data_IF_885375296589
#
_entry.id   IF_885375296589
#
_cell.length_a   1.000
_cell.length_b   1.000
_cell.length_c   1.000
_cell.angle_alpha   90.00
_cell.angle_beta   90.00
_cell.angle_gamma   90.00
#
_symmetry.space_group_name_H-M   'P 1'
#
loop_
_entity.id
_entity.type
_entity.pdbx_description
1 polymer ?
#
# COMPACT_ATOMS: atom_id res chain seq x y z
N UNK A 1 7.53 -1.84 -21.49
CA UNK A 1 7.66 -0.18 -20.42
C UNK A 1 9.60 0.20 -20.74
N UNK A 2 10.33 -0.46 -19.73
CA UNK A 2 11.96 -0.69 -19.85
C UNK A 2 12.34 -1.28 -20.62
N UNK A 3 12.12 -2.28 -22.05
CA UNK A 3 12.54 -2.61 -23.06
C UNK A 3 12.36 -1.32 -24.02
N UNK A 4 11.61 -0.59 -24.14
CA UNK A 4 11.04 -0.02 -25.13
C UNK A 4 11.93 1.41 -24.54
N UNK A 5 11.87 1.92 -22.95
CA UNK A 5 12.67 2.96 -23.08
C UNK A 5 14.28 2.91 -22.82
N UNK A 6 14.87 1.72 -22.77
CA UNK A 6 16.13 1.53 -23.14
C UNK A 6 16.41 1.08 -25.08
N UNK A 7 15.71 0.57 -25.71
CA UNK A 7 15.69 1.16 -27.40
C UNK A 7 15.67 2.46 -27.39
N UNK A 8 14.66 3.45 -26.75
CA UNK A 8 14.98 4.39 -27.41
C UNK A 8 16.14 5.47 -26.77
N UNK A 9 16.53 5.26 -25.93
CA UNK A 9 17.88 5.96 -24.92
C UNK A 9 18.62 5.21 -25.96
N UNK A 10 19.13 3.81 -26.75
CA UNK A 10 20.02 3.29 -27.38
C UNK A 10 20.01 3.93 -28.39
N UNK A 11 18.94 4.48 -29.38
CA UNK A 11 18.85 4.92 -30.63
C UNK A 11 18.98 6.32 -30.41
N UNK A 12 18.74 7.05 -29.57
CA UNK A 12 18.61 8.45 -29.31
C UNK A 12 17.10 9.23 -29.68
N UNK A 13 16.51 8.37 -29.30
CA UNK A 13 14.94 8.69 -29.52
C UNK A 13 14.17 9.28 -28.16
N UNK A 14 15.37 9.16 -27.18
CA UNK A 14 15.30 9.48 -25.85
C UNK A 14 16.49 9.79 -25.05
N UNK A 15 16.63 10.26 -23.86
CA UNK A 15 17.74 11.00 -23.25
C UNK A 15 16.92 11.23 -21.89
N UNK A 16 18.75 11.28 -20.75
CA UNK A 16 18.40 11.94 -19.92
C UNK A 16 18.81 13.36 -19.17
N UNK A 17 18.11 13.88 -19.03
CA UNK A 17 18.39 15.31 -18.11
C UNK A 17 18.13 15.83 -17.30
N UNK A 18 18.64 16.36 -16.15
CA UNK A 18 18.12 17.47 -15.39
C UNK A 18 17.56 18.67 -15.86
N UNK A 19 16.30 18.83 -15.27
CA UNK A 19 14.84 19.49 -15.84
C UNK A 19 14.19 20.10 -14.63
N UNK A 20 14.46 21.65 -14.58
CA UNK A 20 13.50 22.62 -13.44
C UNK A 20 11.84 22.22 -13.81
N UNK A 21 11.31 21.98 -13.09
CA UNK A 21 9.66 21.85 -13.07
C UNK A 21 8.85 22.88 -13.27
N UNK A 22 9.05 24.29 -13.76
CA UNK A 22 9.01 25.17 -14.39
C UNK A 22 8.19 24.47 -16.31
N UNK A 23 9.26 24.53 -16.82
CA UNK A 23 9.19 23.55 -17.96
C UNK A 23 8.67 22.64 -18.43
N UNK A 24 8.04 21.84 -17.77
CA UNK A 24 7.51 20.47 -17.69
C UNK A 24 6.01 20.59 -17.21
N UNK A 25 4.86 20.75 -18.74
CA UNK A 25 3.92 20.84 -18.48
C UNK A 25 3.43 18.97 -18.56
N UNK A 26 1.85 19.18 -18.42
CA UNK A 26 1.30 17.86 -18.77
C UNK A 26 1.10 17.58 -20.14
N UNK A 27 1.15 16.29 -20.64
CA UNK A 27 1.04 16.07 -22.36
C UNK A 27 -0.96 16.30 -21.98
N UNK A 28 -1.94 16.42 -22.66
CA UNK A 28 -2.95 16.81 -22.99
C UNK A 28 -4.00 15.68 -22.98
N UNK A 29 -3.11 14.25 -23.53
CA UNK A 29 -3.71 12.89 -23.15
C UNK A 29 -2.97 11.87 -21.93
N UNK A 30 -2.11 12.66 -20.86
CA UNK A 30 -2.20 11.86 -19.97
C UNK A 30 -4.00 11.73 -19.37
N UNK A 31 -3.39 10.75 -18.45
CA UNK A 31 -4.87 9.65 -17.82
C UNK A 31 -5.87 10.31 -18.44
N UNK A 32 -5.90 9.63 -19.87
CA UNK A 32 -7.15 9.74 -21.07
C UNK A 32 -7.78 11.57 -21.39
N UNK A 33 -6.80 12.49 -20.97
CA UNK A 33 -7.82 13.88 -21.01
C UNK A 33 -7.81 14.25 -19.73
N UNK A 34 -7.25 13.89 -18.46
CA UNK A 34 -7.72 14.31 -17.30
C UNK A 34 -6.84 15.26 -16.49
N UNK A 35 -5.59 14.90 -17.24
CA UNK A 35 -4.33 15.30 -16.91
C UNK A 35 -4.19 14.70 -14.97
N UNK A 36 -4.00 16.08 -14.24
CA UNK A 36 -3.91 15.59 -12.89
C UNK A 36 -5.07 16.20 -11.39
N UNK A 37 -5.11 15.98 -10.47
CA UNK A 37 -6.00 16.21 -9.30
C UNK A 37 -5.31 17.66 -8.44
N UNK A 38 -5.86 18.44 -8.31
CA UNK A 38 -5.16 19.07 -7.41
C UNK A 38 -5.37 18.43 -5.87
N UNK A 39 -6.83 17.76 -5.80
CA UNK A 39 -6.26 17.42 -4.42
C UNK A 39 -5.20 15.74 -3.98
N UNK A 40 -5.41 15.28 -5.36
CA UNK A 40 -3.99 14.28 -5.35
C UNK A 40 -2.52 14.80 -5.06
N UNK A 41 -2.48 16.44 -5.69
CA UNK A 41 -1.07 16.85 -5.84
C UNK A 41 -0.95 17.17 -4.22
N UNK A 42 -1.95 17.60 -3.71
CA UNK A 42 -1.75 17.98 -2.36
C UNK A 42 -1.64 17.08 -1.53
N UNK A 43 -2.32 15.81 -1.74
CA UNK A 43 -2.37 14.45 -0.86
C UNK A 43 -0.71 13.85 -1.02
N UNK A 44 -0.36 14.26 -2.02
CA UNK A 44 0.82 13.49 -2.76
C UNK A 44 2.46 14.86 -1.96
N UNK A 45 1.87 15.61 -1.52
CA UNK A 45 2.82 16.59 -0.90
C UNK A 45 2.87 16.40 0.77
N UNK A 46 2.00 16.04 1.30
CA UNK A 46 1.58 15.85 2.49
C UNK A 46 2.78 14.65 2.77
N UNK A 47 2.19 13.60 1.49
CA UNK A 47 2.91 12.10 1.27
C UNK A 47 4.38 12.25 1.99
N UNK A 48 4.73 12.97 1.00
CA UNK A 48 6.16 13.24 1.06
C UNK A 48 7.23 13.90 2.53
N UNK A 49 5.94 15.12 2.34
CA UNK A 49 6.27 15.86 3.78
C UNK A 49 6.54 14.90 5.16
N UNK A 50 5.88 13.83 4.89
CA UNK A 50 5.92 12.77 6.39
C UNK A 50 7.30 11.80 5.95
N UNK A 51 7.14 11.57 4.77
CA UNK A 51 8.07 10.36 4.45
C UNK A 51 9.75 10.52 4.48
N UNK A 52 10.07 12.08 3.78
CA UNK A 52 11.09 12.39 3.41
C UNK A 52 10.95 12.34 2.16
N UNK A 53 11.64 13.68 1.01
CA UNK A 53 11.73 12.95 -0.06
C UNK A 53 13.06 12.21 -0.30
N UNK A 54 13.01 11.98 -1.64
CA UNK A 54 14.17 10.87 -1.95
C UNK A 54 13.60 11.43 -3.64
N UNK A 55 14.81 11.44 -4.06
CA UNK A 55 15.39 12.41 -5.32
C UNK A 55 15.20 10.66 -6.64
N UNK A 56 15.83 9.47 -6.20
CA UNK A 56 15.71 8.28 -6.76
C UNK A 56 14.41 7.58 -7.00
N UNK A 57 13.31 8.17 -6.15
CA UNK A 57 11.58 7.94 -6.51
C UNK A 57 11.19 9.02 -7.62
N UNK A 58 12.19 10.33 -8.22
CA UNK A 58 11.42 10.39 -9.02
C UNK A 58 11.87 10.10 -10.69
N UNK A 59 10.97 9.37 -10.90
CA UNK A 59 11.02 8.68 -12.22
C UNK A 59 10.08 9.01 -13.33
N UNK A 60 10.43 10.53 -13.73
CA UNK A 60 9.57 11.37 -14.87
C UNK A 60 9.86 10.74 -16.06
N UNK A 61 9.03 10.95 -16.81
CA UNK A 61 9.04 10.50 -18.19
C UNK A 61 8.51 11.52 -19.11
N UNK A 62 9.06 12.25 -20.05
CA UNK A 62 8.63 13.43 -20.67
C UNK A 62 8.51 13.47 -21.96
N UNK A 63 7.71 14.45 -23.28
CA UNK A 63 8.04 14.55 -24.42
C UNK A 63 8.01 16.12 -24.40
N UNK A 64 9.14 15.84 -25.63
CA UNK A 64 9.29 17.20 -26.25
C UNK A 64 8.58 17.95 -26.55
N UNK A 65 8.58 19.08 -26.13
CA UNK A 65 7.79 20.24 -27.32
C UNK A 65 7.99 20.82 -28.08
N UNK A 66 6.82 21.00 -29.66
CA UNK A 66 7.83 21.82 -30.96
C UNK A 66 7.15 23.32 -30.64
N UNK A 67 6.78 23.97 -31.96
CA UNK A 67 6.17 25.30 -31.48
C UNK A 67 4.83 24.60 -33.12
N UNK A 68 4.73 23.34 -33.29
CA UNK A 68 3.35 23.01 -34.00
C UNK A 68 1.94 23.12 -33.10
N UNK A 69 0.90 23.02 -33.68
CA UNK A 69 -0.38 23.11 -33.56
C UNK A 69 -0.44 21.69 -32.04
N UNK A 70 0.18 20.51 -32.49
CA UNK A 70 0.13 19.96 -31.42
C UNK A 70 0.72 20.45 -29.51
N UNK A 71 1.79 20.55 -30.03
CA UNK A 71 2.29 21.13 -28.80
C UNK A 71 1.37 22.41 -28.18
N UNK A 72 0.85 23.40 -28.79
CA UNK A 72 0.00 24.20 -28.30
C UNK A 72 -0.87 24.01 -27.58
N UNK A 73 -1.65 23.07 -28.37
CA UNK A 73 -2.70 22.14 -27.60
C UNK A 73 -2.36 21.71 -25.91
N UNK A 74 -1.28 21.15 -25.97
CA UNK A 74 -0.53 20.81 -24.70
C UNK A 74 0.05 21.81 -23.71
N UNK A 75 0.18 22.91 -24.04
CA UNK A 75 0.43 24.37 -23.81
C UNK A 75 -0.58 24.75 -23.13
N UNK A 76 -2.34 24.95 -23.77
CA UNK A 76 -3.19 25.43 -23.37
C UNK A 76 -4.02 24.82 -22.87
N UNK A 77 -4.17 23.21 -22.74
CA UNK A 77 -4.08 22.21 -21.97
C UNK A 77 -4.03 22.47 -20.41
N UNK A 78 -2.83 23.02 -20.13
CA UNK A 78 -1.49 22.77 -19.01
C UNK A 78 -2.62 24.72 -18.15
N UNK A 79 -2.48 25.63 -19.29
CA UNK A 79 -3.03 27.10 -18.45
C UNK A 79 -4.49 26.67 -18.02
N UNK A 80 -5.71 26.20 -18.84
CA UNK A 80 -6.65 25.57 -18.54
C UNK A 80 -6.41 25.17 -16.98
N UNK A 81 -6.16 24.01 -16.55
CA UNK A 81 -5.92 23.46 -15.54
C UNK A 81 -5.83 23.85 -14.59
N UNK A 82 -4.58 24.69 -14.71
CA UNK A 82 -3.93 25.42 -13.53
C UNK A 82 -5.48 27.03 -13.19
N UNK A 83 -5.83 27.29 -14.62
CA UNK A 83 -7.26 28.22 -14.07
C UNK A 83 -7.93 27.88 -13.04
N UNK A 84 -8.91 26.73 -13.61
CA UNK A 84 -9.61 25.71 -13.45
C UNK A 84 -9.42 25.13 -11.42
N UNK A 85 -8.44 25.03 -11.51
CA UNK A 85 -7.93 24.57 -10.12
C UNK A 85 -7.98 25.69 -9.01
N UNK A 86 -8.36 27.04 -9.37
CA UNK A 86 -8.59 28.13 -8.45
C UNK A 86 -7.08 28.83 -7.87
N UNK A 87 -5.62 28.57 -7.83
CA UNK A 87 -4.58 28.68 -7.54
C UNK A 87 -4.24 27.41 -6.18
N UNK A 88 -4.91 25.98 -6.52
CA UNK A 88 -4.33 25.37 -5.70
C UNK A 88 -3.30 24.50 -6.59
N UNK A 89 -3.21 25.09 -7.85
CA UNK A 89 -1.94 24.29 -8.99
C UNK A 89 -1.11 26.00 -9.28
N UNK A 90 -0.13 25.74 -9.49
CA UNK A 90 0.52 26.76 -9.65
C UNK A 90 0.51 27.80 -10.99
N UNK A 91 0.18 29.33 -11.14
CA UNK A 91 0.10 29.51 -12.86
C UNK A 91 1.13 29.43 -13.32
N UNK A 92 0.87 29.08 -14.86
CA UNK A 92 1.17 28.73 -15.94
C UNK A 92 1.87 29.70 -17.07
N UNK A 93 3.13 29.76 -17.44
CA UNK A 93 3.20 30.63 -18.28
C UNK A 93 3.71 29.53 -19.62
N UNK A 94 2.56 29.48 -20.82
CA UNK A 94 2.89 28.25 -21.51
C UNK A 94 3.65 28.67 -22.33
N UNK A 95 4.76 29.34 -22.83
CA UNK A 95 5.60 29.74 -23.71
C UNK A 95 7.15 29.16 -22.66
N UNK A 96 7.14 29.18 -21.22
CA UNK A 96 7.88 28.12 -20.21
C UNK A 96 8.08 27.13 -20.33
N UNK A 97 6.79 26.03 -20.93
CA UNK A 97 6.84 24.89 -21.39
C UNK A 97 7.85 24.36 -22.31
N UNK A 98 8.43 23.24 -21.91
CA UNK A 98 8.98 22.68 -23.38
C UNK A 98 9.27 21.41 -22.74
N UNK A 99 8.75 20.78 -22.65
CA UNK A 99 8.13 19.32 -22.07
C UNK A 99 6.84 19.24 -21.76
N UNK A 100 6.54 18.05 -21.92
CA UNK A 100 4.82 17.47 -21.64
C UNK A 100 5.00 15.75 -20.97
N UNK A 101 4.66 16.14 -19.54
CA UNK A 101 4.92 14.66 -18.41
C UNK A 101 3.82 14.11 -19.29
N UNK A 102 4.38 12.55 -19.33
CA UNK A 102 3.40 11.49 -19.32
C UNK A 102 3.62 10.74 -18.07
N UNK A 103 4.59 10.61 -17.52
CA UNK A 103 4.83 9.78 -15.96
C UNK A 103 5.72 10.90 -15.06
N UNK A 104 5.11 11.08 -13.58
CA UNK A 104 5.44 11.74 -12.96
C UNK A 104 4.59 13.17 -12.58
N UNK A 105 3.74 13.12 -13.56
CA UNK A 105 3.38 14.73 -13.58
C UNK A 105 2.93 15.06 -11.68
N UNK A 106 1.82 14.50 -11.05
CA UNK A 106 1.48 14.92 -9.82
C UNK A 106 3.07 15.32 -9.21
N UNK A 107 4.10 14.71 -9.03
CA UNK A 107 5.20 15.22 -8.69
C UNK A 107 6.00 16.22 -9.42
N UNK A 108 6.14 16.81 -10.56
CA UNK A 108 6.20 17.80 -11.22
C UNK A 108 5.20 18.94 -10.58
N UNK A 109 4.21 18.88 -10.07
CA UNK A 109 3.28 19.82 -9.81
C UNK A 109 3.47 20.46 -8.02
N UNK A 110 3.76 19.12 -7.84
CA UNK A 110 4.16 19.44 -6.17
C UNK A 110 5.53 20.52 -6.13
N UNK A 111 6.43 20.26 -6.76
CA UNK A 111 7.71 20.67 -7.02
C UNK A 111 7.26 22.20 -7.61
N UNK A 112 6.81 22.47 -8.41
CA UNK A 112 6.17 23.71 -9.46
C UNK A 112 5.53 24.05 -7.99
N UNK A 113 4.53 23.83 -7.60
CA UNK A 113 4.01 24.18 -6.41
C UNK A 113 4.77 25.18 -5.29
N UNK A 114 5.86 25.03 -5.06
CA UNK A 114 7.03 25.39 -4.17
C UNK A 114 7.46 26.41 -4.88
N UNK A 115 8.26 26.34 -6.34
CA UNK A 115 8.77 27.40 -7.44
C UNK A 115 7.99 28.57 -7.16
N UNK A 116 6.74 28.33 -7.28
CA UNK A 116 5.73 29.47 -7.76
C UNK A 116 5.10 29.77 -6.31
N UNK A 117 4.84 28.87 -5.54
CA UNK A 117 3.95 29.30 -4.57
C UNK A 117 2.36 28.97 -4.85
N UNK A 118 2.36 27.84 -5.00
CA UNK A 118 0.89 27.57 -4.92
C UNK A 118 0.28 27.89 -3.65
N UNK A 119 -1.61 27.87 -3.52
CA UNK A 119 -2.06 27.82 -2.46
C UNK A 119 -2.59 26.36 -2.06
N UNK A 120 -1.86 26.53 -0.19
CA UNK A 120 -2.06 24.66 0.48
C UNK A 120 -1.98 25.39 1.81
N UNK A 121 -2.69 24.37 2.11
CA UNK A 121 -2.99 24.41 3.91
C UNK A 121 -2.07 23.80 4.69
N UNK A 122 -0.77 23.31 4.48
CA UNK A 122 0.26 22.98 5.54
C UNK A 122 0.87 23.74 5.83
N UNK A 123 0.56 23.73 7.39
CA UNK A 123 1.31 25.11 7.87
C UNK A 123 2.74 25.16 8.14
N UNK A 124 3.29 23.72 8.62
CA UNK A 124 4.73 23.35 7.98
C UNK A 124 5.45 24.02 7.08
N UNK A 125 4.89 24.22 5.87
CA UNK A 125 5.45 24.30 4.61
C UNK A 125 4.87 26.03 3.68
N UNK A 126 4.05 26.88 4.79
CA UNK A 126 3.16 28.03 4.24
C UNK A 126 3.06 29.25 4.98
N UNK A 127 3.07 30.30 4.30
CA UNK A 127 3.41 31.40 4.83
C UNK A 127 2.03 31.87 3.79
N UNK A 128 1.36 32.51 5.20
CA UNK A 128 -0.04 33.49 4.13
C UNK A 128 -0.85 32.36 3.26
N UNK A 129 -1.03 31.18 3.71
CA UNK A 129 -1.48 29.75 2.85
C UNK A 129 -0.64 29.49 1.45
N UNK A 130 0.37 30.68 1.40
CA UNK A 130 1.16 30.01 0.17
C UNK A 130 2.26 28.74 0.51
N UNK A 131 2.40 28.06 -0.48
CA UNK A 131 3.99 27.06 -0.30
C UNK A 131 4.87 27.98 -0.13
N UNK A 132 5.96 27.41 0.82
CA UNK A 132 7.42 28.37 0.86
C UNK A 132 8.28 27.65 0.78
N UNK A 133 9.21 28.06 -0.11
CA UNK A 133 10.49 26.93 -0.68
C UNK A 133 11.57 27.11 0.76
N UNK A 134 11.40 28.36 1.39
CA UNK A 134 12.52 28.35 2.55
C UNK A 134 12.13 27.76 3.75
N UNK A 135 10.49 27.77 3.67
CA UNK A 135 10.57 26.33 4.99
C UNK A 135 10.28 25.26 4.79
N UNK A 136 10.28 24.89 3.45
CA UNK A 136 10.31 23.85 2.85
C UNK A 136 11.97 23.15 3.09
N UNK A 137 12.77 24.29 2.57
CA UNK A 137 14.45 24.24 2.94
C UNK A 137 14.39 23.48 4.49
N UNK A 138 14.44 24.49 5.16
CA UNK A 138 14.29 23.79 7.00
C UNK A 138 13.65 22.32 7.06
N UNK A 139 12.80 21.97 6.86
CA UNK A 139 12.48 20.73 7.09
C UNK A 139 13.24 19.56 6.24
N UNK A 140 12.83 19.91 4.82
CA UNK A 140 13.69 18.62 4.11
C UNK A 140 14.85 19.50 2.94
N UNK A 141 16.29 19.44 3.07
CA UNK A 141 16.21 20.69 2.40
C UNK A 141 16.93 19.49 1.16
N UNK A 142 17.13 18.46 1.19
CA UNK A 142 17.19 17.39 0.00
C UNK A 142 15.81 17.87 -1.18
N UNK A 143 14.29 17.75 -0.48
CA UNK A 143 13.65 18.63 -1.93
C UNK A 143 13.79 19.68 -2.07
N UNK A 144 13.54 20.84 -1.07
CA UNK A 144 14.09 22.36 -1.76
C UNK A 144 15.08 22.44 -2.74
N UNK A 145 16.49 21.21 -2.21
CA UNK A 145 17.14 21.33 -3.63
C UNK A 145 16.64 20.39 -4.81
N UNK A 146 15.81 20.16 -4.73
CA UNK A 146 15.51 19.37 -5.70
C UNK A 146 14.10 20.22 -6.90
N UNK A 147 13.73 21.12 -5.85
CA UNK A 147 12.70 22.15 -6.38
C UNK A 147 13.94 23.28 -7.43
N UNK A 148 14.92 23.58 -5.77
CA UNK A 148 15.69 24.96 -6.94
C UNK A 148 16.31 24.32 -8.22
N UNK A 149 16.69 23.34 -8.15
CA UNK A 149 17.86 22.64 -9.34
C UNK A 149 17.09 21.67 -10.43
N UNK A 150 16.27 21.72 -10.10
CA UNK A 150 15.22 20.54 -11.06
C UNK A 150 15.64 18.83 -10.51
N UNK A 151 15.01 18.03 -11.30
CA UNK A 151 15.36 16.38 -11.29
C UNK A 151 16.01 16.19 -12.51
N UNK A 152 16.49 14.28 -12.14
CA UNK A 152 16.19 13.78 -13.48
C UNK A 152 15.08 13.50 -14.19
N UNK A 153 15.14 13.18 -15.51
CA UNK A 153 13.48 13.23 -16.23
C UNK A 153 14.57 11.97 -17.34
N UNK A 154 13.38 11.74 -17.75
CA UNK A 154 13.92 10.69 -19.34
C UNK A 154 13.27 11.16 -20.42
N UNK A 155 13.41 12.54 -21.14
CA UNK A 155 12.90 13.09 -22.54
C UNK A 155 12.69 12.00 -23.69
N UNK A 156 11.49 12.49 -23.91
CA UNK A 156 11.22 11.17 -25.73
C UNK A 156 11.40 12.72 -26.66
N UNK A 157 11.94 12.49 -27.97
CA UNK A 157 11.79 13.07 -28.99
C UNK A 157 10.68 13.20 -29.57
N UNK A 158 10.26 14.94 -29.29
CA UNK A 158 9.23 15.09 -30.39
C UNK A 158 8.92 13.94 -31.61
N UNK A 159 9.84 13.50 -32.18
CA UNK A 159 9.60 12.89 -33.44
C UNK A 159 9.05 11.03 -32.96
N UNK A 160 9.01 11.03 -31.72
CA UNK A 160 7.88 9.66 -31.42
C UNK A 160 6.79 10.05 -31.31
N UNK A 161 6.32 11.00 -30.98
CA UNK A 161 5.17 11.26 -30.95
C UNK A 161 4.77 11.99 -32.49
N UNK A 162 5.60 12.60 -33.31
CA UNK A 162 4.55 12.69 -34.22
C UNK A 162 4.53 11.33 -35.34
N UNK A 163 5.59 10.27 -35.05
CA UNK A 163 5.20 8.90 -35.60
C UNK A 163 4.74 8.06 -34.98
N UNK A 164 4.08 8.02 -33.64
CA UNK A 164 3.58 7.17 -32.79
C UNK A 164 2.86 8.18 -32.00
N UNK A 165 1.60 8.78 -32.41
CA UNK A 165 0.57 9.78 -31.41
C UNK A 165 0.18 8.57 -29.94
N UNK A 166 -0.03 7.57 -30.23
CA UNK A 166 -0.68 7.25 -28.68
C UNK A 166 0.29 6.79 -28.06
N UNK A 167 1.30 7.25 -28.55
CA UNK A 167 2.59 6.99 -27.33
C UNK A 167 2.63 7.52 -25.78
N UNK A 168 1.91 8.81 -25.98
CA UNK A 168 2.01 9.61 -24.50
C UNK A 168 0.63 8.39 -23.63
N UNK A 169 -0.86 8.11 -24.39
CA UNK A 169 -1.30 6.91 -24.07
C UNK A 169 -1.06 5.51 -23.86
N UNK A 170 0.38 4.70 -24.35
CA UNK A 170 0.76 3.98 -23.97
C UNK A 170 1.96 3.92 -22.78
N UNK A 171 2.44 4.83 -22.83
CA UNK A 171 3.30 5.13 -21.71
C UNK A 171 2.50 5.47 -20.16
N UNK A 172 1.70 6.21 -20.40
CA UNK A 172 0.61 6.40 -19.20
C UNK A 172 0.16 4.87 -18.76
N UNK A 173 -0.16 4.18 -19.24
CA UNK A 173 -0.79 2.88 -19.28
C UNK A 173 -0.06 1.69 -18.06
N UNK A 174 1.16 1.85 -18.73
CA UNK A 174 1.92 1.17 -18.41
C UNK A 174 3.01 1.52 -17.12
N UNK A 175 3.06 3.10 -17.12
CA UNK A 175 3.21 3.86 -15.50
C UNK A 175 2.32 3.34 -14.87
N UNK A 176 1.06 3.53 -14.94
CA UNK A 176 -0.06 2.48 -13.85
C UNK A 176 -0.08 1.28 -13.65
N UNK A 177 0.40 0.40 -14.72
CA UNK A 177 0.38 -0.99 -14.43
C UNK A 177 1.69 -1.40 -13.78
N UNK A 178 2.69 -0.32 -13.95
CA UNK A 178 3.71 -0.60 -12.86
C UNK A 178 3.60 -0.53 -11.21
N UNK A 179 2.72 0.61 -10.78
CA UNK A 179 2.35 0.82 -9.55
C UNK A 179 1.36 -0.11 -9.38
N UNK A 180 0.57 -0.85 -9.72
CA UNK A 180 -0.74 -1.67 -9.67
C UNK A 180 0.30 -2.92 -9.28
N UNK A 181 1.36 -3.24 -10.23
CA UNK A 181 1.84 -4.66 -9.93
C UNK A 181 2.70 -4.29 -8.53
N UNK A 182 3.05 -3.27 -8.08
CA UNK A 182 3.86 -3.20 -7.15
C UNK A 182 2.63 -3.40 -5.56
N UNK A 183 3.03 -4.44 -5.42
CA UNK A 183 2.06 -4.87 -4.01
C UNK A 183 2.41 -4.18 -2.80
N UNK A 184 1.23 -3.06 -2.47
CA UNK A 184 1.55 -2.30 -0.56
C UNK A 184 1.47 -3.42 0.39
N UNK A 185 1.58 -2.89 0.94
CA UNK A 185 1.97 -3.71 2.61
C UNK A 185 0.35 -4.11 2.43
N UNK A 186 -0.06 -5.47 3.25
CA UNK A 186 -0.91 -6.03 3.35
C UNK A 186 -1.13 -6.07 5.04
N UNK A 187 -2.62 -6.31 5.72
CA UNK A 187 -3.21 -6.69 6.49
C UNK A 187 -1.98 -7.64 7.38
N UNK A 188 -1.59 -8.82 7.21
CA UNK A 188 -1.20 -9.67 7.58
C UNK A 188 0.40 -9.16 7.88
N UNK A 189 1.13 -8.70 7.05
CA UNK A 189 2.82 -8.11 6.94
C UNK A 189 1.83 -7.08 7.88
N UNK A 190 1.20 -6.07 7.75
CA UNK A 190 0.71 -5.08 9.44
C UNK A 190 0.79 -5.86 10.70
N UNK A 191 0.18 -7.24 10.58
CA UNK A 191 0.24 -7.76 11.88
C UNK A 191 1.64 -8.39 12.10
N UNK A 192 2.53 -8.66 11.26
CA UNK A 192 3.81 -9.19 11.80
C UNK A 192 4.57 -8.30 12.28
N UNK A 193 4.43 -7.10 11.49
CA UNK A 193 5.55 -5.57 11.31
C UNK A 193 4.68 -5.02 13.40
N UNK A 194 3.63 -5.16 13.86
CA UNK A 194 3.17 -5.00 15.22
C UNK A 194 4.06 -5.99 16.23
N UNK A 195 3.70 -7.08 15.84
CA UNK A 195 4.32 -8.10 16.61
C UNK A 195 6.19 -7.79 17.11
N UNK A 196 6.78 -8.17 15.68
CA UNK A 196 7.94 -7.34 16.08
C UNK A 196 8.42 -6.02 16.85
N UNK A 197 7.03 -4.98 16.43
CA UNK A 197 6.91 -3.46 17.31
C UNK A 197 6.80 -3.86 18.93
N UNK A 198 6.12 -4.96 19.37
CA UNK A 198 5.27 -4.86 20.56
C UNK A 198 7.56 -6.00 20.83
N UNK A 199 7.09 -6.59 20.23
CA UNK A 199 8.63 -7.43 21.22
C UNK A 199 9.93 -6.92 20.73
N UNK A 200 10.16 -5.82 20.36
CA UNK A 200 10.96 -4.31 20.44
C UNK A 200 10.56 -3.73 21.42
N UNK A 201 9.65 -3.19 21.92
CA UNK A 201 9.58 -2.34 22.83
C UNK A 201 9.25 -3.40 24.20
N UNK A 202 8.81 -4.20 24.15
CA UNK A 202 8.80 -5.19 25.62
C UNK A 202 10.42 -5.18 26.22
N UNK A 203 11.01 -5.51 24.81
CA UNK A 203 12.62 -5.57 25.08
C UNK A 203 14.12 -4.77 25.98
N UNK A 204 12.94 -3.28 25.41
CA UNK A 204 14.11 -2.42 25.26
C UNK A 204 13.37 -1.23 26.51
N UNK A 205 12.10 -1.47 27.11
CA UNK A 205 11.71 -0.52 28.40
C UNK A 205 11.58 -1.76 29.45
N UNK A 206 11.31 -2.97 29.63
CA UNK A 206 11.10 -3.35 30.61
C UNK A 206 9.39 -3.56 30.90
N UNK A 207 8.84 -2.82 30.54
CA UNK A 207 7.27 -2.88 30.77
C UNK A 207 6.84 -4.39 29.44
N UNK A 208 5.36 -4.70 30.14
CA UNK A 208 4.75 -5.75 29.51
C UNK A 208 3.26 -5.09 29.21
N UNK A 209 2.95 -3.86 29.69
CA UNK A 209 1.92 -3.19 29.46
C UNK A 209 2.11 -2.25 28.51
N UNK A 210 1.66 -2.14 27.06
CA UNK A 210 1.89 -1.29 25.81
C UNK A 210 0.68 -1.18 25.00
N UNK A 211 0.64 0.03 25.07
CA UNK A 211 -0.35 0.77 24.34
C UNK A 211 -0.05 1.20 22.54
N UNK A 212 -1.09 1.12 22.09
CA UNK A 212 -0.64 1.65 20.42
C UNK A 212 0.22 2.81 20.24
N UNK A 213 -0.13 3.80 21.18
CA UNK A 213 0.89 5.01 21.24
C UNK A 213 1.86 4.38 21.19
N UNK A 214 2.26 3.67 22.02
CA UNK A 214 4.04 3.59 22.47
C UNK A 214 4.40 3.04 20.85
N UNK A 215 4.17 2.28 19.98
CA UNK A 215 4.53 2.16 19.06
C UNK A 215 3.91 2.45 17.47
N UNK A 216 2.92 3.38 17.89
CA UNK A 216 2.12 3.48 16.76
C UNK A 216 2.86 4.77 15.38
N UNK A 217 3.85 5.75 15.56
CA UNK A 217 4.72 6.24 15.02
C UNK A 217 5.62 5.22 14.56
N UNK A 218 6.26 4.21 14.61
CA UNK A 218 6.91 3.09 13.93
C UNK A 218 6.22 2.42 12.98
N UNK A 219 4.62 2.01 13.40
CA UNK A 219 4.15 1.18 12.34
C UNK A 219 3.63 1.85 11.55
N UNK A 220 3.01 3.51 11.29
CA UNK A 220 2.58 4.42 10.54
C UNK A 220 3.71 5.37 9.79
N UNK A 221 4.91 4.93 9.72
CA UNK A 221 6.19 5.34 9.23
C UNK A 221 6.01 4.59 7.56
N UNK A 222 5.04 3.82 7.65
CA UNK A 222 5.48 2.69 5.82
C UNK A 222 3.79 3.60 5.49
N UNK A 223 3.01 4.57 6.13
CA UNK A 223 1.74 4.87 6.05
C UNK A 223 1.24 3.67 4.81
N UNK A 224 0.59 2.24 5.92
CA UNK A 224 -0.11 1.38 5.27
C UNK A 224 -1.36 1.79 4.87
N UNK A 225 -1.72 1.20 3.75
CA UNK A 225 -2.99 1.46 2.34
C UNK A 225 -4.01 1.99 3.42
N UNK A 226 -4.87 1.21 4.68
CA UNK A 226 -5.94 1.40 5.35
C UNK A 226 -4.87 1.99 6.77
N UNK A 227 -4.80 2.66 7.15
CA UNK A 227 -4.13 3.36 8.78
C UNK A 227 -5.76 3.17 9.75
N UNK A 228 -6.88 2.96 9.28
CA UNK A 228 -7.72 2.66 9.98
C UNK A 228 -7.87 1.35 10.92
N UNK A 229 -7.48 0.36 9.78
CA UNK A 229 -7.41 -0.92 10.64
C UNK A 229 -6.37 -1.24 11.72
N UNK A 230 -5.25 -0.30 11.69
CA UNK A 230 -4.17 -0.57 12.09
C UNK A 230 -4.02 -0.78 13.67
N UNK A 231 -5.18 0.12 14.24
CA UNK A 231 -5.37 -0.38 15.65
C UNK A 231 -6.22 -1.34 16.44
N UNK A 232 -6.91 -1.39 15.66
CA UNK A 232 -7.51 -2.82 15.46
C UNK A 232 -7.03 -4.71 15.30
N UNK A 233 -6.36 -4.34 14.23
CA UNK A 233 -4.90 -5.38 14.25
C UNK A 233 -3.90 -5.07 15.52
N UNK A 234 -3.72 -3.74 15.87
CA UNK A 234 -2.52 -4.01 17.47
C UNK A 234 -3.52 -4.55 18.16
N UNK A 235 -5.34 -4.48 18.80
CA UNK A 235 -5.60 -4.98 19.51
C UNK A 235 -5.78 -6.68 19.42
N UNK A 236 -5.48 -7.06 18.50
CA UNK A 236 -5.39 -8.77 17.97
C UNK A 236 -3.76 -9.27 18.54
N UNK A 237 -3.35 -8.80 17.92
CA UNK A 237 -1.70 -8.81 18.54
C UNK A 237 -1.28 -8.86 19.61
N UNK A 238 -1.55 -7.90 20.39
CA UNK A 238 -1.06 -7.31 21.75
C UNK A 238 -1.93 -9.02 22.78
N UNK A 239 -3.09 -8.97 22.27
CA UNK A 239 -3.58 -10.39 23.15
C UNK A 239 -3.17 -11.51 22.42
N UNK A 240 -3.50 -11.91 21.20
CA UNK A 240 -3.36 -13.47 20.89
C UNK A 240 -2.19 -13.60 19.75
N UNK A 241 -1.00 -12.51 19.80
CA UNK A 241 -0.19 -12.72 18.55
C UNK A 241 0.90 -13.97 19.39
N UNK A 242 2.23 -13.29 19.25
CA UNK A 242 3.19 -14.65 19.29
C UNK A 242 3.66 -15.72 18.63
N UNK A 243 4.11 -16.55 19.33
CA UNK A 243 4.18 -17.72 18.49
C UNK A 243 3.14 -18.55 18.00
N UNK A 244 1.66 -18.35 18.02
CA UNK A 244 0.76 -18.28 17.29
C UNK A 244 0.85 -17.44 16.20
N UNK A 245 1.01 -16.22 16.22
CA UNK A 245 0.42 -15.51 14.99
C UNK A 245 1.85 -15.51 14.07
N UNK A 246 2.77 -16.22 14.46
CA UNK A 246 4.45 -16.96 13.09
C UNK A 246 3.82 -18.34 12.59
N UNK A 247 3.10 -19.15 13.20
CA UNK A 247 2.56 -19.99 12.73
C UNK A 247 1.47 -19.98 11.98
N UNK A 248 0.45 -19.05 12.27
CA UNK A 248 -0.74 -18.94 11.31
C UNK A 248 -0.33 -18.06 10.06
N UNK A 249 1.16 -17.43 10.26
CA UNK A 249 1.34 -16.36 8.64
C UNK A 249 2.22 -17.11 7.77
N UNK A 250 2.93 -18.10 8.39
CA UNK A 250 3.70 -19.17 8.06
C UNK A 250 2.44 -19.94 6.99
N UNK A 251 1.75 -20.58 7.95
CA UNK A 251 0.55 -21.17 6.92
C UNK A 251 -0.18 -20.77 5.93
N UNK A 252 -0.81 -19.29 6.27
CA UNK A 252 -1.32 -18.38 5.71
C UNK A 252 -0.42 -17.83 4.23
N UNK A 253 0.44 -17.87 4.09
CA UNK A 253 1.88 -17.36 3.14
C UNK A 253 1.56 -18.42 2.13
N UNK A 254 1.74 -19.97 2.90
CA UNK A 254 1.84 -21.15 1.93
C UNK A 254 0.56 -21.41 1.30
N UNK A 255 -0.43 -21.58 1.73
CA UNK A 255 -1.78 -22.03 1.37
C UNK A 255 -3.13 -21.01 0.94
N UNK A 256 -2.66 -19.68 1.75
CA UNK A 256 -3.94 -18.87 1.69
C UNK A 256 -3.55 -17.95 0.99
N UNK A 257 -4.06 -16.52 0.80
CA UNK A 257 -4.48 -15.21 0.26
C UNK A 257 -3.86 -13.82 0.82
N UNK A 258 -2.69 -14.09 1.32
CA UNK A 258 -2.00 -12.90 2.51
C UNK A 258 -2.29 -11.75 1.97
N UNK A 259 -2.47 -11.00 1.28
CA UNK A 259 -3.29 -10.01 0.35
C UNK A 259 -4.95 -9.43 1.27
N UNK A 260 -5.35 -10.64 1.21
CA UNK A 260 -6.55 -10.61 1.24
C UNK A 260 -6.75 -9.79 2.44
N UNK A 261 -7.83 -8.71 2.03
CA UNK A 261 -8.35 -7.21 2.87
C UNK A 261 -9.59 -7.84 3.98
N UNK A 262 -9.19 -7.97 4.92
CA UNK A 262 -10.28 -8.05 6.40
C UNK A 262 -10.97 -7.52 6.76
N UNK A 263 -10.57 -6.19 7.10
CA UNK A 263 -10.83 -5.03 7.20
C UNK A 263 -11.29 -5.09 8.99
N UNK A 264 -11.60 -3.10 8.96
CA UNK A 264 -11.47 -3.23 10.71
C UNK A 264 -12.84 -3.61 11.73
N UNK A 265 -14.05 -4.48 11.02
CA UNK A 265 -15.03 -4.66 11.68
C UNK A 265 -14.77 -6.37 11.97
N UNK A 266 -13.87 -6.94 11.41
CA UNK A 266 -13.50 -8.41 11.22
C UNK A 266 -12.20 -8.61 12.14
N UNK A 267 -11.27 -7.36 12.09
CA UNK A 267 -10.14 -7.62 12.98
C UNK A 267 -10.82 -6.96 14.35
N UNK A 268 -12.11 -6.49 14.84
CA UNK A 268 -12.22 -6.16 16.06
C UNK A 268 -13.12 -6.87 16.79
N UNK A 269 -14.08 -7.64 15.52
CA UNK A 269 -14.57 -8.51 16.42
C UNK A 269 -14.10 -10.07 16.63
N UNK A 270 -12.93 -10.13 16.18
CA UNK A 270 -11.65 -10.93 16.47
C UNK A 270 -11.21 -10.87 17.54
N UNK A 271 -10.90 -10.08 18.13
CA UNK A 271 -10.05 -9.13 19.49
C UNK A 271 -10.94 -8.76 20.22
N UNK A 272 -12.44 -8.79 20.33
CA UNK A 272 -13.39 -9.03 21.60
C UNK A 272 -13.11 -9.70 22.60
N UNK A 273 -13.45 -9.38 23.94
CA UNK A 273 -13.34 -9.99 24.96
C UNK A 273 -14.18 -11.08 25.26
N UNK A 274 -13.73 -12.61 25.85
CA UNK A 274 -14.81 -13.63 26.10
C UNK A 274 -14.49 -13.37 27.89
N UNK A 275 -15.43 -13.84 28.32
CA UNK A 275 -16.25 -13.92 29.17
C UNK A 275 -15.55 -14.81 30.10
N UNK A 276 -14.60 -15.15 31.14
CA UNK A 276 -14.46 -16.49 31.57
C UNK A 276 -12.15 -16.42 31.45
N UNK A 277 -11.80 -17.52 32.03
CA UNK A 277 -10.33 -17.56 32.22
C UNK A 277 -9.87 -17.84 30.92
N UNK A 278 -10.37 -18.46 29.71
CA UNK A 278 -10.10 -18.91 28.98
C UNK A 278 -9.90 -18.04 27.70
N UNK A 279 -8.67 -16.91 27.07
CA UNK A 279 -9.34 -16.15 25.91
C UNK A 279 -9.38 -16.84 24.53
N UNK A 280 -9.56 -18.01 24.33
CA UNK A 280 -9.75 -18.80 23.37
C UNK A 280 -8.75 -18.24 22.15
N UNK A 281 -7.50 -18.38 21.91
CA UNK A 281 -6.39 -17.68 21.59
C UNK A 281 -6.11 -19.12 19.94
N UNK A 282 -6.44 -20.06 20.40
CA UNK A 282 -6.44 -21.15 19.35
C UNK A 282 -7.86 -20.72 18.17
N UNK A 283 -8.59 -20.92 19.15
CA UNK A 283 -9.98 -20.67 18.29
C UNK A 283 -9.76 -19.63 17.10
N UNK A 284 -9.12 -18.82 17.60
CA UNK A 284 -9.03 -17.21 16.89
C UNK A 284 -8.07 -17.68 15.71
N UNK A 285 -7.08 -17.99 15.94
CA UNK A 285 -6.22 -18.50 14.81
C UNK A 285 -6.44 -19.14 13.61
N UNK A 286 -7.52 -20.12 14.33
CA UNK A 286 -8.51 -21.24 13.57
C UNK A 286 -9.23 -20.30 13.06
N UNK A 287 -10.04 -19.33 13.09
CA UNK A 287 -10.36 -18.72 12.34
C UNK A 287 -10.12 -17.33 11.18
N UNK A 288 -8.65 -17.37 11.86
CA UNK A 288 -8.15 -16.43 11.70
C UNK A 288 -7.79 -16.91 9.87
N UNK A 289 -6.95 -18.40 10.21
CA UNK A 289 -6.37 -19.21 9.09
C UNK A 289 -7.47 -19.31 7.71
N UNK A 290 -9.15 -19.74 8.41
CA UNK A 290 -10.40 -19.88 7.77
C UNK A 290 -10.73 -18.87 6.89
N UNK A 291 -10.54 -17.75 7.54
CA UNK A 291 -10.78 -16.32 6.76
C UNK A 291 -9.96 -16.17 5.87
N UNK A 292 -7.96 -16.58 6.02
CA UNK A 292 -7.31 -16.16 4.44
C UNK A 292 -7.54 -17.49 3.52
N UNK A 293 -7.53 -19.00 4.24
CA UNK A 293 -7.35 -19.70 3.18
C UNK A 293 -8.92 -20.31 2.69
N UNK A 294 -9.48 -19.79 3.28
CA UNK A 294 -10.73 -20.25 2.56
C UNK A 294 -11.50 -19.19 1.70
N UNK A 295 -12.82 -19.50 0.76
CA UNK A 295 -13.36 -19.23 -0.23
C UNK A 295 -13.21 -17.08 0.05
N UNK A 296 -13.31 -16.86 -0.73
CA UNK A 296 -13.89 -15.22 -0.16
C UNK A 296 -14.75 -15.18 0.12
N UNK A 297 -15.12 -14.17 1.49
CA UNK A 297 -16.28 -14.10 2.18
C UNK A 297 -16.60 -15.70 3.11
N UNK A 298 -15.84 -16.61 3.71
CA UNK A 298 -15.66 -17.67 4.10
C UNK A 298 -16.68 -17.51 5.50
N UNK A 299 -15.58 -16.32 6.06
CA UNK A 299 -16.22 -15.80 7.15
C UNK A 299 -16.43 -14.52 7.57
N UNK A 300 -17.93 -14.54 8.04
CA UNK A 300 -17.74 -12.89 8.04
C UNK A 300 -18.04 -12.37 9.95
N UNK A 301 -17.84 -11.14 9.79
CA UNK A 301 -18.06 -10.56 10.76
C UNK A 301 -19.43 -10.93 12.06
N UNK A 302 -20.20 -11.35 11.99
CA UNK A 302 -21.31 -12.03 12.32
C UNK A 302 -20.93 -13.63 12.59
N UNK A 303 -20.31 -14.42 12.17
CA UNK A 303 -20.06 -15.74 12.64
C UNK A 303 -19.23 -15.89 13.39
N UNK A 304 -17.79 -14.58 13.67
CA UNK A 304 -17.08 -14.29 14.57
C UNK A 304 -17.69 -13.81 15.71
N UNK A 305 -18.15 -12.72 15.50
CA UNK A 305 -19.23 -12.13 16.59
C UNK A 305 -20.01 -13.81 17.70
N UNK A 306 -20.61 -14.07 16.71
CA UNK A 306 -21.29 -15.65 17.71
C UNK A 306 -20.50 -16.33 18.31
N UNK A 307 -19.17 -16.80 17.38
CA UNK A 307 -18.24 -17.48 18.05
C UNK A 307 -17.97 -16.77 19.27
N UNK A 308 -17.48 -15.55 19.40
CA UNK A 308 -16.85 -15.08 20.43
C UNK A 308 -17.95 -14.80 21.55
N UNK A 309 -19.16 -14.68 21.57
CA UNK A 309 -20.17 -14.84 22.52
C UNK A 309 -21.06 -16.13 22.53
N UNK A 310 -20.31 -17.07 21.81
CA UNK A 310 -20.67 -18.64 22.06
C UNK A 310 -21.34 -18.87 23.90
N UNK A 311 -21.79 -19.08 24.27
CA UNK A 311 -22.67 -19.78 25.61
C UNK A 311 -22.21 -20.81 26.09
N UNK A 312 -22.30 -22.03 25.11
CA UNK A 312 -21.46 -23.33 25.38
C UNK A 312 -20.15 -23.69 25.05
N UNK A 313 -19.65 -23.10 26.56
CA UNK A 313 -18.14 -23.05 27.13
C UNK A 313 -17.84 -24.83 27.04
N UNK A 314 -19.01 -25.64 27.19
CA UNK A 314 -17.96 -26.87 26.67
C UNK A 314 -18.02 -27.39 25.29
N UNK A 315 -18.57 -27.14 24.68
CA UNK A 315 -17.72 -27.18 22.86
C UNK A 315 -16.60 -26.59 22.83
N UNK A 316 -16.90 -25.36 22.87
CA UNK A 316 -15.43 -24.87 23.00
C UNK A 316 -14.32 -25.19 23.55
N UNK A 317 -14.55 -26.05 24.97
CA UNK A 317 -13.49 -26.64 25.51
C UNK A 317 -12.73 -27.96 24.63
N UNK A 318 -14.04 -28.65 24.45
CA UNK A 318 -13.91 -29.94 23.52
C UNK A 318 -13.02 -29.65 22.28
N UNK A 319 -13.32 -28.57 21.44
CA UNK A 319 -12.51 -27.70 20.51
C UNK A 319 -11.17 -27.53 20.33
N UNK A 320 -10.73 -26.87 21.55
CA UNK A 320 -9.15 -26.52 21.67
C UNK A 320 -8.67 -28.07 22.33
N UNK A 321 -9.34 -29.25 23.26
CA UNK A 321 -8.64 -30.08 23.58
C UNK A 321 -8.53 -30.71 22.58
N UNK A 322 -9.33 -31.04 21.42
CA UNK A 322 -8.96 -31.26 20.12
C UNK A 322 -7.51 -31.55 19.48
N UNK A 323 -7.61 -30.24 19.89
CA UNK A 323 -6.43 -29.13 18.79
C UNK A 323 -5.35 -29.43 19.82
N UNK A 324 -5.14 -29.28 20.96
CA UNK A 324 -4.50 -30.16 21.81
C UNK A 324 -4.15 -31.35 22.05
N UNK A 325 -4.93 -32.41 21.87
CA UNK A 325 -4.49 -33.84 21.68
C UNK A 325 -4.25 -33.81 19.70
N UNK A 326 -4.40 -33.36 19.12
CA UNK A 326 -3.73 -33.44 17.98
C UNK A 326 -2.06 -33.04 18.06
N UNK A 327 -2.14 -32.11 18.69
CA UNK A 327 -0.32 -31.49 18.59
C UNK A 327 0.42 -32.62 19.72
N UNK A 328 -0.30 -33.00 20.89
CA UNK A 328 -0.12 -34.49 21.05
C UNK A 328 0.81 -35.52 20.33
N UNK A 329 0.01 -35.78 19.71
CA UNK A 329 -0.58 -36.73 18.75
C UNK A 329 0.90 -36.82 18.01
N UNK A 330 1.04 -35.48 17.30
CA UNK A 330 2.26 -35.32 16.34
C UNK A 330 3.38 -34.85 17.37
N UNK A 331 3.62 -34.88 18.49
CA UNK A 331 4.84 -35.38 18.86
C UNK A 331 6.00 -36.46 18.43
N UNK A 332 7.11 -36.22 18.02
CA UNK A 332 7.97 -36.78 17.38
C UNK A 332 7.82 -37.24 16.11
N UNK A 333 6.78 -36.69 15.19
CA UNK A 333 6.14 -36.21 13.80
C UNK A 333 7.28 -35.14 13.40
N UNK A 334 8.13 -34.95 12.45
CA UNK A 334 9.21 -33.88 11.76
C UNK A 334 8.47 -33.09 11.65
N UNK A 335 8.73 -32.11 11.93
CA UNK A 335 8.10 -30.58 12.26
C UNK A 335 7.49 -30.13 10.80
N UNK A 336 8.60 -30.36 9.63
CA UNK A 336 8.04 -30.07 8.31
C UNK A 336 6.54 -30.61 7.66
N UNK A 337 6.36 -31.71 8.43
CA UNK A 337 5.46 -32.26 7.95
C UNK A 337 4.26 -32.61 9.17
N UNK A 338 4.28 -32.24 10.11
CA UNK A 338 3.35 -32.10 11.72
C UNK A 338 2.65 -30.55 11.13
N UNK A 339 3.77 -29.68 11.17
CA UNK A 339 3.16 -28.11 11.13
C UNK A 339 2.24 -28.04 10.04
N UNK A 340 2.72 -28.13 8.98
CA UNK A 340 1.17 -28.08 7.73
C UNK A 340 0.00 -28.53 8.05
N UNK A 341 -0.25 -29.96 8.59
CA UNK A 341 -1.19 -30.93 9.17
C UNK A 341 -1.49 -30.40 9.99
N UNK A 342 -1.54 -29.65 11.13
CA UNK A 342 -2.01 -29.15 12.24
C UNK A 342 -2.45 -27.81 12.17
N UNK A 343 -1.99 -26.92 11.10
CA UNK A 343 -2.40 -25.84 10.70
C UNK A 343 -3.71 -25.90 9.49
N UNK A 344 -3.81 -26.80 9.06
CA UNK A 344 -5.15 -27.77 7.90
C UNK A 344 -6.25 -27.94 8.89
N UNK A 345 -5.59 -28.54 10.12
CA UNK A 345 -7.01 -29.37 10.96
C UNK A 345 -7.62 -27.86 12.05
N UNK A 346 -6.78 -27.01 11.79
CA UNK A 346 -7.28 -25.71 12.80
C UNK A 346 -8.35 -25.08 12.39
N UNK A 347 -7.87 -25.07 10.75
CA UNK A 347 -9.06 -23.82 9.69
C UNK A 347 -10.13 -24.92 9.74
N UNK A 348 -9.82 -26.52 10.02
CA UNK A 348 -11.23 -27.08 8.83
C UNK A 348 -12.32 -27.46 10.67
N UNK A 349 -11.59 -27.61 11.77
CA UNK A 349 -12.07 -27.71 13.19
C UNK A 349 -13.02 -26.03 12.83
N UNK A 350 -11.86 -24.92 12.85
CA UNK A 350 -13.17 -23.57 12.87
C UNK A 350 -13.99 -23.80 11.64
N UNK A 351 -14.02 -23.89 10.21
CA UNK A 351 -15.09 -23.94 9.60
C UNK A 351 -16.51 -25.08 10.08
N UNK A 352 -16.08 -25.84 10.70
CA UNK A 352 -17.39 -26.91 11.31
C UNK A 352 -17.83 -26.53 12.56
N UNK A 353 -16.41 -25.56 13.10
CA UNK A 353 -17.30 -24.92 14.35
C UNK A 353 -18.62 -23.12 13.73
N UNK A 354 -17.99 -22.82 12.82
CA UNK A 354 -18.96 -22.38 11.96
C UNK A 354 -20.00 -22.35 11.32
N UNK A 355 -20.01 -23.69 11.62
CA UNK A 355 -21.49 -24.30 10.26
C UNK A 355 -21.24 -23.95 9.04
N UNK A 356 -20.12 -23.92 8.48
CA UNK A 356 -19.63 -23.55 7.14
C UNK A 356 -19.41 -24.72 6.39
N UNK A 357 -20.51 -25.44 5.50
CA UNK A 357 -20.78 -26.52 5.10
C UNK A 357 -19.68 -27.08 4.31
N UNK A 358 -19.09 -28.24 3.98
CA UNK A 358 -18.26 -28.47 3.45
C UNK A 358 -17.66 -28.68 1.96
N UNK A 359 -18.59 -28.22 0.95
CA UNK A 359 -18.56 -28.37 -0.15
C UNK A 359 -17.28 -27.26 -0.96
N UNK A 360 -16.61 -26.16 0.13
CA UNK A 360 -16.07 -25.01 -0.55
C UNK A 360 -14.52 -25.76 -0.08
N UNK A 361 -14.58 -25.83 1.39
CA UNK A 361 -13.33 -26.43 1.98
C UNK A 361 -12.86 -27.95 1.02
N UNK A 362 -13.56 -28.88 0.69
CA UNK A 362 -13.07 -30.05 -0.26
C UNK A 362 -13.01 -30.05 -1.50
N UNK A 363 -13.32 -28.49 -2.08
CA UNK A 363 -12.70 -27.80 -3.86
C UNK A 363 -11.56 -27.56 -3.34
N UNK A 364 -10.90 -26.98 -2.12
CA UNK A 364 -9.72 -26.33 -1.39
C UNK A 364 -8.50 -27.49 -1.40
N UNK A 365 -9.10 -28.32 -0.99
CA UNK A 365 -8.29 -29.73 -0.88
C UNK A 365 -7.81 -30.42 -2.16
N UNK A 366 -8.44 -30.34 -3.36
CA UNK A 366 -8.34 -30.70 -3.95
C UNK A 366 -7.72 -30.11 -5.43
N UNK A 367 -7.57 -29.42 -4.47
CA UNK A 367 -6.35 -28.21 -5.15
C UNK A 367 -4.34 -28.74 -4.75
N UNK A 368 -4.77 -29.12 -4.22
CA UNK A 368 -3.63 -28.91 -3.28
C UNK A 368 -2.84 -30.85 -3.19
N UNK A 369 -3.54 -31.44 -4.21
CA UNK A 369 -2.35 -32.41 -4.20
C UNK A 369 -1.00 -32.25 -5.22
N UNK A 370 -0.20 -32.39 -4.28
CA UNK A 370 1.02 -32.49 -4.77
C UNK A 370 1.18 -33.21 -5.70
N UNK A 371 2.16 -33.38 -6.98
CA UNK A 371 2.14 -34.45 -7.94
C UNK A 371 2.84 -35.28 -7.27
N UNK A 372 1.97 -36.39 -7.74
CA UNK A 372 2.71 -37.80 -7.05
C UNK A 372 4.23 -38.28 -7.61
N UNK A 373 5.08 -38.36 -6.69
CA UNK A 373 5.87 -39.26 -7.12
C UNK A 373 6.13 -40.46 -7.69
#
# INVERSE_FOLDING_TARGET
MQECMDYMLSTGLAWRQRLQCECIGIHEQNRDGLGVSAGHVSELLSSILALGFVESECRGVCIELTSDSSSERTRLFNVRLAEESKGRLAAIQPEMIRYASVVGSHSNQVMRGFALGAAHTEPRVTVGGMLNLELLGKIDPAFAKAVRGGVSWVIVSHKVQANMPEFAGLMQAAGNAAVQVAKPEDELQIAKKISRAIESFCSTSGRKDISFEDISKQIMRSKPPNPQVVPFIFRFVAKCGGSFLEGSEVHIRAHGHPHRVLGLEFWDALSAEIKGPKQRVVLRHAILKLAYCGPDRAVTTSDIRRAMASKDVRKLDDLEDKISQAHRLLKGVDMSVAMPLLHMLHRDIAAIFLNKSSKEVRRFEMRLRLPTL
#
